data_IF_216355406166
#
_entry.id   IF_216355406166
#
_cell.length_a   1.000
_cell.length_b   1.000
_cell.length_c   1.000
_cell.angle_alpha   90.00
_cell.angle_beta   90.00
_cell.angle_gamma   90.00
#
_symmetry.space_group_name_H-M   'P 1'
#
loop_
_entity.id
_entity.type
_entity.pdbx_description
1 polymer ?
#
# COMPACT_ATOMS: atom_id res chain seq x y z
N UNK A 1 3.81 17.27 -5.00
CA UNK A 1 4.06 15.66 -5.75
C UNK A 1 2.69 14.94 -5.12
N UNK A 2 2.89 14.13 -6.22
CA UNK A 2 1.91 13.25 -5.73
C UNK A 2 1.98 12.07 -4.34
N UNK A 3 0.90 11.90 -3.83
CA UNK A 3 1.01 11.53 -2.20
C UNK A 3 -0.06 9.86 -2.35
N UNK A 4 0.77 9.11 -2.11
CA UNK A 4 0.51 7.16 -1.78
C UNK A 4 0.15 6.94 -0.61
N UNK A 5 -1.39 7.05 0.32
CA UNK A 5 -1.25 6.49 0.51
C UNK A 5 -1.54 4.53 0.88
N UNK A 6 -1.20 3.51 2.19
CA UNK A 6 -0.65 2.19 1.95
C UNK A 6 -1.55 1.89 3.07
N UNK A 7 -2.64 1.03 2.53
CA UNK A 7 -4.19 -0.01 3.17
C UNK A 7 -3.43 -1.26 3.12
N UNK A 8 -3.80 -1.70 4.37
CA UNK A 8 -3.85 -3.02 4.68
C UNK A 8 -5.27 -3.45 5.37
N UNK A 9 -6.17 -4.67 5.23
CA UNK A 9 -7.09 -4.73 6.35
C UNK A 9 -8.05 -3.15 6.41
N UNK A 10 -7.94 -2.06 5.07
CA UNK A 10 -8.51 -1.01 5.00
C UNK A 10 -8.31 -0.53 6.62
N UNK A 11 -6.95 -0.81 6.77
CA UNK A 11 -6.15 0.20 7.58
C UNK A 11 -5.08 0.99 7.18
N UNK A 12 -4.47 2.23 7.08
CA UNK A 12 -3.74 2.95 6.68
C UNK A 12 -2.34 2.61 7.57
N UNK A 13 -1.69 1.70 6.96
CA UNK A 13 0.12 1.63 7.39
C UNK A 13 0.88 2.15 7.36
N UNK A 14 1.17 2.93 6.01
CA UNK A 14 1.99 3.94 5.80
C UNK A 14 1.71 4.93 4.79
N UNK A 15 2.65 5.36 3.78
CA UNK A 15 2.60 6.16 2.74
C UNK A 15 3.81 6.62 2.10
N UNK A 16 4.00 6.99 0.96
CA UNK A 16 4.92 7.06 -0.25
C UNK A 16 4.60 8.25 -0.72
N UNK A 17 6.03 8.86 -1.15
CA UNK A 17 5.77 10.05 -2.68
C UNK A 17 5.48 9.68 -4.23
N UNK A 18 6.08 7.65 -4.02
CA UNK A 18 5.73 7.48 -5.47
C UNK A 18 5.33 6.11 -4.99
N UNK A 19 4.97 4.94 -6.19
CA UNK A 19 4.46 3.29 -6.09
C UNK A 19 5.68 3.20 -5.11
N UNK A 20 6.36 3.10 -5.51
CA UNK A 20 7.88 2.13 -5.19
C UNK A 20 7.80 2.24 -3.44
N UNK A 21 7.96 3.60 -3.20
CA UNK A 21 8.17 3.81 -1.59
C UNK A 21 6.69 3.53 -0.88
N UNK A 22 6.08 3.51 -1.53
CA UNK A 22 4.55 3.20 -1.06
C UNK A 22 4.23 1.72 -0.62
N UNK A 23 5.06 0.51 -1.74
CA UNK A 23 5.05 -0.50 -1.84
C UNK A 23 6.14 -1.38 -0.50
N UNK A 24 6.83 -0.22 -0.51
CA UNK A 24 7.84 -0.60 0.85
C UNK A 24 7.53 -0.34 1.91
N UNK A 25 6.45 0.15 2.48
CA UNK A 25 5.41 0.07 3.63
C UNK A 25 5.08 -1.21 3.96
N UNK A 26 4.81 -2.00 2.88
CA UNK A 26 3.71 -3.10 3.58
C UNK A 26 5.26 -3.82 4.04
N UNK A 27 6.38 -3.66 4.62
CA UNK A 27 7.20 -4.11 5.21
C UNK A 27 6.51 -4.69 6.93
N UNK A 28 6.22 -3.28 7.03
CA UNK A 28 5.50 -3.12 8.57
C UNK A 28 4.67 -4.48 8.98
N UNK A 29 3.94 -4.66 8.00
CA UNK A 29 2.78 -6.02 7.66
C UNK A 29 3.69 -7.04 7.74
N UNK A 30 4.80 -7.58 7.59
CA UNK A 30 5.23 -8.62 6.59
C UNK A 30 4.82 -9.86 7.84
N UNK A 31 4.10 -10.80 6.75
CA UNK A 31 3.52 -12.55 7.66
C UNK A 31 5.01 -12.87 8.58
N UNK A 32 5.02 -13.21 9.73
CA UNK A 32 5.91 -13.93 10.51
C UNK A 32 6.45 -15.09 10.09
N UNK A 33 5.28 -16.11 9.29
CA UNK A 33 5.69 -17.44 8.98
C UNK A 33 4.61 -17.63 7.72
N UNK A 34 4.15 -16.85 7.03
CA UNK A 34 3.59 -16.80 5.71
C UNK A 34 3.85 -16.48 4.73
N UNK A 35 3.72 -16.56 3.21
CA UNK A 35 3.74 -15.73 1.89
C UNK A 35 2.97 -14.63 1.96
N UNK A 36 3.06 -13.72 1.29
CA UNK A 36 2.86 -12.56 0.76
C UNK A 36 1.34 -13.06 -0.39
N UNK A 37 1.37 -14.18 -0.71
CA UNK A 37 0.70 -14.96 -1.38
C UNK A 37 -0.58 -15.06 -0.64
N UNK A 38 -0.26 -15.91 0.65
CA UNK A 38 -1.16 -16.63 1.66
C UNK A 38 -2.18 -14.96 2.26
N UNK A 39 -0.83 -14.58 2.44
CA UNK A 39 -1.80 -13.04 3.20
C UNK A 39 -2.64 -12.06 2.53
N UNK A 40 -2.51 -11.87 1.81
CA UNK A 40 -2.95 -11.27 0.94
C UNK A 40 -4.55 -12.10 -0.08
N UNK A 41 -4.19 -13.18 0.25
CA UNK A 41 -5.78 -14.47 -0.03
C UNK A 41 -6.20 -13.99 1.01
N UNK A 42 -5.88 -13.57 2.40
CA UNK A 42 -7.06 -13.54 3.70
C UNK A 42 -8.37 -12.96 3.54
N UNK A 43 -9.15 -13.45 3.51
CA UNK A 43 -11.06 -12.27 3.73
C UNK A 43 -10.71 -11.00 4.35
N UNK A 44 -10.49 -9.90 4.06
CA UNK A 44 -10.49 -8.51 3.86
C UNK A 44 -8.68 -8.05 3.76
N UNK A 45 -8.08 -9.05 3.84
CA UNK A 45 -6.71 -8.08 3.60
C UNK A 45 -6.75 -6.93 2.41
N UNK A 46 -7.15 -7.31 1.11
CA UNK A 46 -7.67 -6.25 0.47
C UNK A 46 -6.47 -5.55 0.41
N UNK A 47 -5.19 -5.88 0.09
CA UNK A 47 -3.98 -4.33 0.15
C UNK A 47 -4.16 -3.75 -1.45
N UNK A 48 -3.63 -2.32 -0.83
CA UNK A 48 -4.55 -1.23 -1.76
C UNK A 48 -3.38 -0.27 -1.82
N UNK A 49 -3.39 0.90 -2.78
CA UNK A 49 -3.00 1.95 -2.45
C UNK A 49 -3.75 3.47 -3.08
N UNK A 50 -3.87 4.23 -2.07
CA UNK A 50 -4.79 5.34 -2.38
C UNK A 50 -3.71 6.52 -3.09
N UNK A 51 -3.96 6.94 -4.31
CA UNK A 51 -3.24 8.12 -5.15
C UNK A 51 -3.83 9.28 -4.81
N UNK A 52 -3.44 10.29 -4.00
CA UNK A 52 -3.97 12.16 -4.37
C UNK A 52 -2.97 12.72 -4.79
N UNK A 53 -3.73 13.54 -5.34
CA UNK A 53 -3.12 15.07 -6.09
C UNK A 53 -2.06 15.39 -5.47
N UNK A 54 -2.04 15.84 -4.03
CA UNK A 54 -1.12 15.73 -2.72
C UNK A 54 -0.89 15.40 -1.54
N UNK A 55 -0.34 15.85 -0.52
CA UNK A 55 -0.34 15.27 0.56
C UNK A 55 -1.35 16.13 0.91
N UNK A 56 -1.82 17.50 1.00
CA UNK A 56 -2.70 18.63 1.55
C UNK A 56 -3.86 18.40 0.70
N UNK A 57 -3.86 17.43 -0.20
CA UNK A 57 -4.97 17.09 -0.92
C UNK A 57 -6.06 16.10 0.20
N UNK A 58 -5.03 15.04 0.26
CA UNK A 58 -5.24 13.85 1.54
C UNK A 58 -5.82 14.48 2.11
N UNK A 59 -4.75 15.47 3.64
CA UNK A 59 -5.37 16.06 5.04
C UNK A 59 -6.87 16.72 4.52
N UNK A 60 -6.93 17.66 3.70
CA UNK A 60 -8.58 17.78 3.41
C UNK A 60 -9.16 17.15 3.19
N UNK A 61 -8.96 16.04 3.01
CA UNK A 61 -9.82 14.73 2.67
C UNK A 61 -10.57 14.87 1.34
N UNK A 62 -9.65 15.24 0.47
CA UNK A 62 -10.18 15.20 -1.28
C UNK A 62 -10.01 13.48 -1.68
N UNK A 63 -11.07 13.09 -2.61
CA UNK A 63 -11.38 12.23 -3.32
C UNK A 63 -9.88 11.72 -3.58
N UNK A 64 -9.65 10.01 -3.44
CA UNK A 64 -8.20 9.87 -4.27
C UNK A 64 -8.99 9.96 -5.47
N UNK A 65 -7.77 10.12 -6.67
CA UNK A 65 -8.00 10.42 -7.66
C UNK A 65 -8.08 8.66 -8.48
N UNK A 66 -7.24 7.73 -7.22
CA UNK A 66 -6.64 6.21 -7.82
C UNK A 66 -6.66 5.11 -6.66
N UNK A 67 -7.59 4.00 -7.08
CA UNK A 67 -7.07 3.19 -6.12
C UNK A 67 -6.36 2.11 -6.21
N UNK A 68 -4.78 1.71 -6.28
CA UNK A 68 -4.35 0.53 -7.17
C UNK A 68 -4.22 -0.71 -6.23
N UNK A 69 -5.14 -1.80 -6.98
CA UNK A 69 -5.10 -3.10 -6.14
C UNK A 69 -3.81 -3.56 -6.09
N UNK A 70 -3.18 -3.96 -4.97
CA UNK A 70 -2.05 -4.62 -4.73
C UNK A 70 -1.81 -6.03 -4.73
N UNK A 71 -0.93 -6.61 -5.70
CA UNK A 71 -0.78 -8.05 -5.40
C UNK A 71 0.27 -8.07 -4.64
N UNK A 72 0.55 -9.37 -4.50
CA UNK A 72 1.41 -10.12 -3.88
C UNK A 72 2.88 -10.06 -4.26
N UNK A 73 2.79 -10.48 -5.83
CA UNK A 73 4.31 -10.08 -6.38
C UNK A 73 4.66 -8.70 -6.83
N UNK A 74 3.38 -7.60 -6.05
CA UNK A 74 4.47 -6.16 -6.35
C UNK A 74 4.94 -6.07 -5.09
N UNK A 75 4.52 -6.62 -3.76
CA UNK A 75 5.13 -6.65 -2.74
C UNK A 75 6.11 -6.82 -2.29
N UNK A 76 6.55 -8.04 -3.13
CA UNK A 76 7.71 -8.90 -3.05
C UNK A 76 8.49 -8.37 -3.60
N UNK A 77 8.33 -7.72 -5.22
CA UNK A 77 9.13 -7.62 -6.04
C UNK A 77 9.93 -5.93 -5.20
N UNK A 78 9.04 -5.23 -4.33
CA UNK A 78 9.35 -4.19 -4.11
C UNK A 78 10.47 -4.24 -2.82
N UNK A 79 9.87 -5.17 -1.92
CA UNK A 79 10.71 -5.81 -0.57
C UNK A 79 11.91 -6.19 -1.09
N UNK A 80 12.04 -7.31 -2.09
CA UNK A 80 13.69 -7.12 -2.76
C UNK A 80 14.73 -6.47 -3.33
N UNK A 81 14.26 -5.08 -3.12
CA UNK A 81 15.36 -3.73 -3.79
C UNK A 81 15.52 -3.33 -2.77
N UNK A 82 14.87 -3.48 -1.36
CA UNK A 82 15.35 -2.97 -0.07
C UNK A 82 16.58 -3.33 0.06
#
# INVERSE_FOLDING_TARGET
>A
MAFFEVLWHGEGIGDGGDLEEALASYLVVKPDDGSWADACAEPGAAPCIRRYASFEAYLDNADELETIPVTAAMIEAALTQL
#
